data_IF_283474108051
#
_entry.id   IF_283474108051
#
_cell.length_a   1.000
_cell.length_b   1.000
_cell.length_c   1.000
_cell.angle_alpha   90.00
_cell.angle_beta   90.00
_cell.angle_gamma   90.00
#
_symmetry.space_group_name_H-M   'P 1'
#
loop_
_entity.id
_entity.type
_entity.pdbx_description
1 polymer ?
#
# COMPACT_ATOMS: atom_id res chain seq x y z
N UNK A 1 0.46 -68.93 50.93
CA UNK A 1 1.28 -68.61 49.47
C UNK A 1 0.27 -67.59 49.28
N UNK A 2 0.83 -66.23 49.06
CA UNK A 2 -0.02 -64.88 49.00
C UNK A 2 1.26 -64.63 47.49
N UNK A 3 0.25 -64.81 46.51
CA UNK A 3 0.83 -63.84 45.50
C UNK A 3 0.08 -62.94 45.28
N UNK A 4 0.97 -61.67 45.51
CA UNK A 4 0.88 -59.88 45.34
C UNK A 4 1.18 -59.86 43.47
N UNK A 5 -0.08 -59.57 43.13
CA UNK A 5 -0.22 -59.08 41.90
C UNK A 5 -0.36 -57.26 41.93
N UNK A 6 1.01 -56.83 41.27
CA UNK A 6 1.35 -55.78 41.02
C UNK A 6 0.83 -55.37 39.65
N UNK A 7 -0.08 -53.53 39.81
CA UNK A 7 -0.58 -53.29 38.84
C UNK A 7 0.45 -52.47 38.29
N UNK A 8 0.11 -52.16 37.12
CA UNK A 8 1.48 -51.26 36.23
C UNK A 8 0.23 -50.40 36.03
N UNK A 9 0.04 -48.91 36.70
CA UNK A 9 -0.50 -48.02 35.54
C UNK A 9 0.11 -47.18 34.15
N UNK A 10 0.01 -47.94 33.41
CA UNK A 10 0.53 -47.01 32.26
C UNK A 10 -0.14 -45.41 31.88
N UNK A 11 0.28 -44.25 32.40
CA UNK A 11 -0.41 -43.37 31.66
C UNK A 11 0.02 -42.62 30.69
N UNK A 12 -0.61 -42.84 29.60
CA UNK A 12 -0.56 -42.37 28.41
C UNK A 12 -0.88 -40.97 28.06
N UNK A 13 0.14 -40.11 27.90
CA UNK A 13 0.03 -38.66 27.72
C UNK A 13 -0.57 -38.42 26.40
N UNK A 14 -1.36 -37.82 26.26
CA UNK A 14 -1.74 -37.61 25.14
C UNK A 14 -1.59 -36.12 24.90
N UNK A 15 -0.51 -35.70 23.80
CA UNK A 15 -0.33 -34.34 23.69
C UNK A 15 -1.11 -34.33 22.72
N UNK A 16 -2.30 -33.14 22.89
CA UNK A 16 -2.83 -32.27 22.30
C UNK A 16 -2.03 -31.37 21.28
N UNK A 17 -1.57 -31.51 20.01
CA UNK A 17 -0.65 -31.03 19.26
C UNK A 17 -2.23 -29.90 19.09
N UNK A 18 -1.99 -29.05 19.67
CA UNK A 18 -3.22 -27.51 19.46
C UNK A 18 -2.41 -26.71 18.08
N UNK A 19 -3.09 -26.66 16.72
CA UNK A 19 -3.06 -26.55 15.64
C UNK A 19 -2.94 -24.93 15.97
N UNK A 20 -2.22 -24.29 16.03
CA UNK A 20 -2.54 -22.83 16.40
C UNK A 20 -3.20 -22.18 14.58
N UNK A 21 -4.24 -21.63 14.70
CA UNK A 21 -4.51 -20.91 13.89
C UNK A 21 -3.61 -19.72 13.28
N UNK A 22 -3.71 -20.17 11.26
CA UNK A 22 -2.63 -19.17 11.23
C UNK A 22 -3.06 -17.73 10.98
N UNK A 23 -2.35 -17.04 11.46
CA UNK A 23 -2.56 -15.55 11.84
C UNK A 23 -2.54 -15.28 10.33
N UNK A 24 -3.75 -15.25 10.09
CA UNK A 24 -4.03 -14.42 8.39
C UNK A 24 -3.44 -12.78 8.55
N UNK A 25 -2.51 -12.65 8.37
CA UNK A 25 -1.50 -11.27 8.50
C UNK A 25 -2.27 -10.87 6.94
N UNK A 26 -3.34 -9.55 6.74
CA UNK A 26 -3.75 -9.19 5.76
C UNK A 26 -5.14 -9.29 4.85
N UNK A 27 -6.04 -10.46 5.79
CA UNK A 27 -7.45 -9.79 5.91
C UNK A 27 -8.37 -9.16 6.39
N UNK A 28 -7.67 -7.96 7.23
CA UNK A 28 -8.05 -6.78 7.85
C UNK A 28 -8.13 -5.47 7.01
N UNK A 29 -7.44 -5.62 5.85
CA UNK A 29 -7.07 -4.46 5.29
C UNK A 29 -8.51 -4.29 4.08
N UNK A 30 -8.92 -2.88 4.05
CA UNK A 30 -9.82 -2.14 3.18
C UNK A 30 -9.48 -2.16 1.89
N UNK A 31 -10.84 -2.70 1.21
CA UNK A 31 -10.51 -2.81 -0.45
C UNK A 31 -10.43 -1.04 -0.76
N UNK A 32 -9.70 -1.36 -1.71
CA UNK A 32 -8.83 0.37 -2.29
C UNK A 32 -7.57 0.92 -1.13
N UNK A 33 -7.15 0.65 -0.08
CA UNK A 33 -6.52 0.95 0.67
C UNK A 33 -5.22 0.93 0.58
N UNK A 34 -4.48 1.82 -0.24
CA UNK A 34 -2.81 2.07 -0.24
C UNK A 34 -2.24 1.87 1.21
N UNK A 35 -1.44 0.88 0.95
CA UNK A 35 -0.54 0.71 1.70
C UNK A 35 1.20 0.66 1.22
N UNK A 36 1.78 1.20 2.16
CA UNK A 36 3.23 0.96 2.18
C UNK A 36 4.31 0.16 2.63
N UNK A 37 5.11 -0.23 1.57
CA UNK A 37 5.90 -1.62 1.82
C UNK A 37 7.55 -1.00 1.71
N UNK A 38 8.15 -1.38 3.20
CA UNK A 38 9.52 -1.29 2.67
C UNK A 38 10.48 -2.11 2.12
N UNK A 39 9.46 -3.26 1.85
CA UNK A 39 10.05 -4.56 0.81
C UNK A 39 9.90 -4.01 -0.89
N UNK A 40 10.12 -5.01 -1.51
CA UNK A 40 9.89 -5.04 -2.92
C UNK A 40 9.20 -5.75 -3.90
N UNK A 41 8.29 -5.84 -3.13
CA UNK A 41 7.21 -6.71 -3.46
C UNK A 41 5.83 -6.44 -2.93
N UNK A 42 4.63 -6.39 -3.50
CA UNK A 42 3.19 -6.36 -2.84
C UNK A 42 2.92 -7.66 -2.46
N UNK A 43 2.29 -7.66 -1.43
CA UNK A 43 2.00 -8.64 -0.76
C UNK A 43 0.61 -9.48 -1.26
N UNK A 44 -0.07 -10.41 -1.05
CA UNK A 44 -0.83 -11.38 -1.90
C UNK A 44 -2.15 -10.43 -1.52
N UNK A 45 -3.48 -10.06 -2.67
CA UNK A 45 -4.15 -9.87 -2.50
C UNK A 45 -3.88 -7.83 -2.61
N UNK A 46 -2.72 -7.83 -2.93
CA UNK A 46 -2.39 -6.07 -3.39
C UNK A 46 -1.95 -6.10 -4.65
N UNK A 47 -1.95 -4.89 -5.15
CA UNK A 47 -1.11 -4.69 -6.35
C UNK A 47 -0.11 -3.44 -6.48
N UNK A 48 0.66 -3.35 -7.22
CA UNK A 48 1.89 -1.97 -7.28
C UNK A 48 0.54 -0.82 -7.95
N UNK A 49 0.57 0.36 -7.24
CA UNK A 49 0.11 1.41 -7.52
C UNK A 49 0.87 2.16 -8.85
N UNK A 50 0.66 1.38 -10.16
CA UNK A 50 1.91 1.31 -11.18
C UNK A 50 0.73 2.48 -12.03
N UNK A 51 -0.59 2.51 -11.67
CA UNK A 51 -1.51 2.73 -12.86
C UNK A 51 -1.90 1.98 -13.88
N UNK A 52 -1.94 0.52 -13.88
CA UNK A 52 -2.36 -0.44 -14.87
C UNK A 52 -3.55 -0.66 -14.80
N UNK A 53 -4.63 -0.95 -16.15
CA UNK A 53 -5.52 -1.18 -16.27
C UNK A 53 -6.14 -2.48 -15.83
N UNK A 54 -7.15 -2.23 -14.91
CA UNK A 54 -7.99 -3.87 -14.66
C UNK A 54 -9.08 -4.14 -15.12
N UNK A 55 -9.22 -5.03 -15.77
CA UNK A 55 -10.64 -5.12 -15.82
C UNK A 55 -12.15 -5.65 -14.93
N UNK A 56 -12.91 -4.60 -15.41
CA UNK A 56 -14.12 -4.11 -14.55
C UNK A 56 -14.78 -5.88 -14.01
N UNK A 57 -14.70 -6.61 -14.98
CA UNK A 57 -15.65 -7.83 -14.64
C UNK A 57 -14.98 -8.83 -13.28
N UNK A 58 -13.58 -8.79 -13.44
CA UNK A 58 -13.15 -9.19 -12.33
C UNK A 58 -12.47 -8.58 -11.08
N UNK A 59 -12.80 -6.96 -11.33
CA UNK A 59 -12.79 -6.21 -9.99
C UNK A 59 -13.85 -5.32 -9.56
N UNK A 60 -15.27 -5.91 -10.27
CA UNK A 60 -16.11 -5.23 -9.83
C UNK A 60 -16.32 -4.31 -8.47
N UNK A 61 -16.27 -4.91 -7.45
CA UNK A 61 -16.14 -4.32 -6.01
C UNK A 61 -15.71 -3.12 -5.85
N UNK A 62 -13.51 -3.38 -5.95
CA UNK A 62 -12.77 -2.30 -6.60
C UNK A 62 -13.73 -0.90 -7.43
N UNK A 63 -14.00 -1.59 -8.87
CA UNK A 63 -14.31 -0.53 -9.48
C UNK A 63 -15.49 0.41 -8.75
N UNK A 64 -16.05 -0.19 -8.13
CA UNK A 64 -17.31 0.61 -7.23
C UNK A 64 -16.54 1.78 -6.47
N UNK A 65 -15.48 1.26 -6.22
CA UNK A 65 -15.03 2.26 -4.86
C UNK A 65 -13.78 3.54 -5.53
N UNK A 66 -13.34 3.00 -7.27
CA UNK A 66 -12.44 4.07 -7.74
C UNK A 66 -12.86 4.62 -9.10
N UNK A 67 -13.78 3.73 -9.63
CA UNK A 67 -14.33 4.69 -10.64
C UNK A 67 -13.27 4.42 -11.65
N UNK A 68 -13.37 5.67 -12.47
CA UNK A 68 -12.55 6.02 -13.50
C UNK A 68 -11.71 7.24 -13.68
N UNK A 69 -11.44 7.59 -11.99
CA UNK A 69 -10.93 8.47 -11.98
C UNK A 69 -9.26 8.65 -12.20
N UNK A 70 -8.96 6.97 -12.08
CA UNK A 70 -7.51 6.75 -12.21
C UNK A 70 -7.48 7.01 -13.73
N UNK A 71 -8.16 6.72 -14.65
CA UNK A 71 -8.17 6.16 -16.38
C UNK A 71 -9.21 5.35 -16.52
N UNK A 72 -8.94 5.08 -17.50
CA UNK A 72 -9.42 3.77 -18.29
C UNK A 72 -11.07 3.87 -18.91
N UNK A 73 -11.42 2.90 -19.61
CA UNK A 73 -13.02 2.89 -20.12
C UNK A 73 -14.05 3.60 -19.57
N UNK A 74 -13.98 2.80 -18.56
CA UNK A 74 -15.44 2.75 -17.27
C UNK A 74 -16.19 1.62 -18.14
N UNK A 75 -16.22 0.71 -18.79
CA UNK A 75 -16.85 -0.41 -19.55
C UNK A 75 -16.24 -1.76 -19.65
N UNK A 76 -15.54 -1.62 -19.81
CA UNK A 76 -14.35 -2.70 -19.99
C UNK A 76 -13.43 -2.56 -18.50
N UNK A 77 -12.54 -1.86 -18.49
CA UNK A 77 -11.51 -1.37 -17.48
C UNK A 77 -11.53 -0.50 -17.07
N UNK A 78 -10.61 -0.05 -16.10
CA UNK A 78 -10.60 0.81 -15.29
C UNK A 78 -8.56 1.08 -14.99
N UNK A 79 -8.49 1.94 -14.17
CA UNK A 79 -6.80 2.39 -14.07
C UNK A 79 -7.05 2.50 -12.22
N UNK A 80 -5.50 1.47 -12.24
CA UNK A 80 -5.35 1.75 -10.39
C UNK A 80 -4.68 3.12 -10.12
N UNK A 81 -4.56 3.87 -9.05
CA UNK A 81 -3.46 5.19 -9.23
C UNK A 81 -1.92 4.77 -9.54
N UNK A 82 -1.28 5.77 -10.36
CA UNK A 82 -0.46 5.62 -10.64
C UNK A 82 0.54 6.57 -9.54
N UNK A 83 1.54 6.02 -7.91
CA UNK A 83 2.33 6.57 -7.03
C UNK A 83 3.58 7.01 -7.38
N UNK A 84 4.30 5.54 -8.48
CA UNK A 84 5.51 6.30 -8.99
C UNK A 84 6.14 7.54 -9.50
N UNK A 85 7.26 8.12 -8.34
CA UNK A 85 7.69 9.20 -8.30
C UNK A 85 7.02 10.36 -7.67
N UNK A 86 5.63 10.07 -7.55
CA UNK A 86 4.93 10.77 -6.64
C UNK A 86 4.68 11.25 -5.41
N UNK A 87 4.34 12.34 -4.73
CA UNK A 87 3.94 12.27 -3.69
C UNK A 87 2.58 12.49 -2.94
N UNK A 88 1.96 11.70 -2.42
CA UNK A 88 0.94 11.85 -1.87
C UNK A 88 0.05 13.32 -1.05
N UNK A 89 -0.60 13.74 -1.88
CA UNK A 89 -1.00 14.94 -0.94
C UNK A 89 -2.56 14.56 -0.75
N UNK A 90 -3.64 15.16 0.29
CA UNK A 90 -4.37 15.00 0.87
C UNK A 90 -5.71 15.88 -0.05
N UNK A 91 -6.78 15.05 -0.52
CA UNK A 91 -7.92 16.11 -1.20
C UNK A 91 -8.24 16.67 -0.42
N UNK A 92 -9.18 17.55 -1.02
CA UNK A 92 -9.66 18.65 -0.48
C UNK A 92 -9.24 20.21 -0.48
N UNK A 93 -9.82 21.54 0.26
CA UNK A 93 -9.21 22.64 0.19
C UNK A 93 -9.02 22.22 2.07
N UNK A 94 -8.06 23.22 2.39
CA UNK A 94 -7.04 23.30 3.87
C UNK A 94 -6.98 25.08 3.88
N UNK A 95 -7.47 25.54 4.97
CA UNK A 95 -7.36 26.62 5.15
C UNK A 95 -6.30 27.63 4.61
N UNK A 96 -6.01 28.57 3.38
CA UNK A 96 -5.18 29.07 2.68
C UNK A 96 -4.33 28.46 1.83
N UNK A 97 -4.99 26.88 1.27
CA UNK A 97 -4.41 25.76 0.10
C UNK A 97 -5.59 25.87 -1.02
N UNK A 98 -4.67 25.91 -2.01
CA UNK A 98 -5.48 25.38 -3.06
C UNK A 98 -6.14 24.37 -2.99
N UNK A 99 -7.61 24.11 -3.42
CA UNK A 99 -8.49 22.93 -3.25
C UNK A 99 -7.71 21.75 -4.38
N UNK A 100 -7.89 20.61 -3.56
CA UNK A 100 -7.10 19.35 -4.85
C UNK A 100 -8.59 18.35 -4.63
N UNK A 101 -8.50 17.65 -5.96
CA UNK A 101 -9.55 17.04 -6.10
C UNK A 101 -9.00 15.32 -6.21
N UNK A 102 -10.07 14.17 -5.88
CA UNK A 102 -9.23 13.12 -5.65
C UNK A 102 -9.06 12.58 -6.97
N UNK A 103 -8.07 11.92 -6.91
CA UNK A 103 -7.12 11.48 -8.12
C UNK A 103 -6.92 12.75 -9.16
N UNK A 104 -6.47 13.76 -9.06
CA UNK A 104 -6.02 14.84 -9.47
C UNK A 104 -4.45 14.60 -9.34
N UNK A 105 -3.60 15.41 -10.34
CA UNK A 105 -2.08 14.88 -10.83
C UNK A 105 -1.58 16.42 -11.09
N UNK A 106 -0.25 16.70 -10.56
CA UNK A 106 -0.14 18.27 -10.64
C UNK A 106 1.48 17.71 -10.34
N UNK A 107 2.50 19.26 -10.16
CA UNK A 107 3.46 19.57 -10.13
C UNK A 107 4.29 18.98 -11.14
N UNK A 108 5.62 19.14 -10.88
CA UNK A 108 6.68 18.93 -12.12
C UNK A 108 8.07 18.42 -11.06
N UNK A 109 8.64 17.25 -11.55
CA UNK A 109 10.09 16.98 -10.79
C UNK A 109 10.79 17.98 -11.15
N UNK A 110 11.02 18.49 -12.23
CA UNK A 110 12.09 19.50 -12.73
C UNK A 110 11.04 21.01 -12.59
N UNK A 111 11.53 21.16 -11.01
CA UNK A 111 11.47 22.80 -10.82
C UNK A 111 12.03 23.70 -12.11
N UNK A 112 11.04 24.66 -12.25
CA UNK A 112 11.87 25.79 -13.20
C UNK A 112 12.78 26.37 -12.13
N UNK A 113 13.85 26.62 -12.23
CA UNK A 113 14.74 26.75 -11.54
C UNK A 113 15.22 28.29 -12.18
N UNK A 114 14.02 29.52 -11.91
CA UNK A 114 14.79 30.60 -11.67
C UNK A 114 16.07 30.77 -11.16
N UNK A 115 17.14 30.63 -11.54
CA UNK A 115 18.62 31.01 -10.56
C UNK A 115 18.59 31.75 -9.68
N UNK A 116 18.17 31.58 -8.85
CA UNK A 116 18.70 31.78 -7.03
C UNK A 116 19.76 31.68 -7.11
N UNK A 117 20.60 33.08 -6.89
CA UNK A 117 22.27 32.61 -7.20
C UNK A 117 22.87 31.63 -5.88
N UNK A 118 22.96 30.77 -6.23
CA UNK A 118 24.12 29.61 -5.83
C UNK A 118 24.71 30.37 -4.49
N UNK A 119 24.08 30.13 -2.98
CA UNK A 119 25.03 30.11 -1.66
C UNK A 119 25.48 28.59 -1.60
N UNK A 120 26.49 29.16 -1.35
CA UNK A 120 27.79 27.77 -1.33
C UNK A 120 27.40 27.23 0.66
N UNK A 121 26.66 26.35 0.17
CA UNK A 121 26.06 25.48 1.59
C UNK A 121 26.55 24.36 0.93
N UNK A 122 27.97 23.65 1.60
CA UNK A 122 28.28 22.47 2.18
C UNK A 122 27.26 21.06 2.87
N UNK A 123 26.57 20.40 1.75
CA UNK A 123 25.39 19.86 2.32
C UNK A 123 25.42 18.17 2.61
N UNK A 124 26.65 17.64 3.18
CA UNK A 124 26.45 16.17 3.25
C UNK A 124 24.94 15.44 3.22
N UNK A 125 24.86 15.07 2.16
CA UNK A 125 23.37 13.93 2.48
C UNK A 125 23.70 13.43 1.02
N UNK A 126 23.99 11.86 1.76
CA UNK A 126 23.72 10.89 0.60
C UNK A 126 22.64 10.40 -0.37
N UNK A 127 21.74 11.62 -1.25
CA UNK A 127 20.88 12.10 -2.34
C UNK A 127 21.31 12.73 -3.18
N UNK A 128 21.45 11.37 -3.79
CA UNK A 128 21.50 11.21 -5.58
C UNK A 128 20.35 12.60 -6.64
N UNK A 129 20.16 13.59 -6.01
CA UNK A 129 19.51 14.38 -6.84
C UNK A 129 19.79 15.12 -7.48
N UNK A 130 20.19 15.10 -8.89
CA UNK A 130 20.70 16.26 -9.71
C UNK A 130 20.41 17.92 -9.74
N UNK A 131 21.30 17.94 -9.68
CA UNK A 131 21.37 19.84 -9.00
C UNK A 131 20.00 20.33 -10.32
N UNK A 132 19.01 20.82 -9.42
CA UNK A 132 18.11 21.53 -10.24
C UNK A 132 16.67 21.23 -9.62
N UNK A 133 16.71 20.20 -9.16
CA UNK A 133 14.83 19.58 -8.58
C UNK A 133 15.09 20.46 -7.50
N UNK A 134 13.48 20.99 -7.50
CA UNK A 134 12.91 21.81 -6.26
C UNK A 134 12.17 19.97 -5.29
N UNK A 135 12.94 19.18 -5.57
CA UNK A 135 12.33 18.03 -4.65
C UNK A 135 13.06 17.85 -3.55
N UNK A 136 12.46 17.76 -2.39
CA UNK A 136 13.17 17.77 -1.07
C UNK A 136 14.12 16.16 -1.28
N UNK A 137 14.81 15.99 -0.29
CA UNK A 137 15.40 14.49 0.18
C UNK A 137 14.45 13.47 0.09
N UNK A 138 14.41 12.48 -0.61
CA UNK A 138 13.15 11.66 -1.01
C UNK A 138 13.84 10.10 0.12
N UNK A 139 13.00 9.35 0.44
CA UNK A 139 13.19 7.43 0.58
C UNK A 139 11.90 7.09 -0.36
N UNK A 140 12.26 6.38 -1.47
CA UNK A 140 11.45 6.04 -2.50
C UNK A 140 11.17 4.28 -1.69
N UNK A 141 9.99 4.42 -1.61
CA UNK A 141 9.21 2.65 -0.61
C UNK A 141 8.16 2.81 -2.17
N UNK A 142 7.52 1.23 -2.10
CA UNK A 142 6.69 0.50 -2.99
C UNK A 142 5.38 1.03 -2.19
N UNK A 143 4.37 1.28 -2.84
CA UNK A 143 2.62 1.62 -2.70
C UNK A 143 2.26 0.54 -3.89
N UNK A 144 1.42 -0.18 -2.68
CA UNK A 144 0.42 -1.22 -3.36
C UNK A 144 -0.78 -0.87 -2.90
N UNK A 145 -1.91 -1.70 -3.80
CA UNK A 145 -3.06 -1.13 -3.42
C UNK A 145 -3.80 -2.36 -3.61
N UNK A 146 -4.86 -2.65 -2.02
CA UNK A 146 -5.56 -4.01 -1.92
C UNK A 146 -6.57 -3.53 -2.62
N UNK A 147 -6.61 -5.03 -3.14
CA UNK A 147 -7.35 -5.49 -4.71
C UNK A 147 -8.21 -6.81 -4.01
N UNK A 148 -7.98 -7.05 -3.02
CA UNK A 148 -8.67 -8.50 -2.17
C UNK A 148 -8.96 -7.80 -0.87
N UNK A 149 -10.01 -7.63 -0.11
CA UNK A 149 -9.88 -7.17 1.75
C UNK A 149 -11.33 -6.61 1.59
N UNK A 150 -11.96 -6.33 2.75
CA UNK A 150 -13.06 -5.92 3.19
C UNK A 150 -13.70 -4.61 2.30
N UNK A 151 -15.25 -4.87 2.30
CA UNK A 151 -15.21 -3.71 1.34
C UNK A 151 -15.55 -2.56 2.28
N UNK A 152 -15.53 -1.16 2.22
CA UNK A 152 -15.66 -0.40 2.63
C UNK A 152 -16.98 0.40 3.17
N UNK A 153 -17.48 0.56 4.31
CA UNK A 153 -18.87 0.72 4.34
C UNK A 153 -19.10 2.36 4.36
N UNK A 154 -20.40 3.19 4.06
CA UNK A 154 -20.45 4.56 4.44
C UNK A 154 -20.96 4.60 5.33
N UNK A 155 -20.67 5.26 6.17
CA UNK A 155 -22.03 6.04 7.16
C UNK A 155 -22.70 7.24 6.33
#
# INVERSE_FOLDING_TARGET
MIRKFALAAAMAGALMAGTAPAAHAGMDEYLGEIITAGFNFCPRGTLEADGRLLPIMENTALFSLLGTQYGGDGRTTFALPDLRGRTIVGAGQGPGLTGRQQGERGGTETGSATPALAMDGEGDAAGNAPAGTDMPPYLALRHCIVTQGIFPSRN
#
